data_IF_667067970268
#
_entry.id   IF_667067970268
#
_cell.length_a   1.000
_cell.length_b   1.000
_cell.length_c   1.000
_cell.angle_alpha   90.00
_cell.angle_beta   90.00
_cell.angle_gamma   90.00
#
_symmetry.space_group_name_H-M   'P 1'
#
loop_
_entity.id
_entity.type
_entity.pdbx_description
1 polymer ?
#
# COMPACT_ATOMS: atom_id res chain seq x y z
N UNK A 1 -65.75 33.46 2.19
CA UNK A 1 -65.15 31.83 2.97
C UNK A 1 -64.15 31.53 2.24
N UNK A 2 -63.65 32.12 0.48
CA UNK A 2 -63.06 30.97 -0.26
C UNK A 2 -61.42 31.28 -0.07
N UNK A 3 -61.09 32.57 0.31
CA UNK A 3 -59.70 33.64 0.20
C UNK A 3 -58.75 32.80 1.36
N UNK A 4 -59.06 32.70 2.72
CA UNK A 4 -58.70 31.49 3.90
C UNK A 4 -58.00 30.04 2.95
N UNK A 5 -58.84 29.51 2.38
CA UNK A 5 -58.55 28.28 1.99
C UNK A 5 -57.24 28.25 0.94
N UNK A 6 -57.25 29.12 0.46
CA UNK A 6 -56.14 29.33 -0.92
C UNK A 6 -54.72 29.85 -0.46
N UNK A 7 -54.60 30.38 1.00
CA UNK A 7 -53.68 30.98 1.69
C UNK A 7 -52.88 29.67 2.71
N UNK A 8 -53.67 29.13 3.38
CA UNK A 8 -53.09 27.67 4.07
C UNK A 8 -52.98 26.59 2.81
N UNK A 9 -53.43 26.41 1.58
CA UNK A 9 -52.96 25.43 0.61
C UNK A 9 -51.67 26.13 -0.07
N UNK A 10 -51.53 27.05 -0.23
CA UNK A 10 -49.61 27.60 -1.00
C UNK A 10 -48.76 27.61 0.71
N UNK A 11 -49.27 27.54 1.72
CA UNK A 11 -48.28 27.79 2.95
C UNK A 11 -47.55 26.19 3.33
N UNK A 12 -48.65 25.03 3.25
CA UNK A 12 -48.45 23.64 3.48
C UNK A 12 -47.55 23.13 2.47
N UNK A 13 -47.89 23.53 0.89
CA UNK A 13 -47.32 23.28 -0.07
C UNK A 13 -45.68 23.84 -0.28
N UNK A 14 -45.40 25.26 0.42
CA UNK A 14 -44.37 25.36 0.54
C UNK A 14 -43.40 24.73 1.51
N UNK A 15 -43.67 24.76 2.48
CA UNK A 15 -43.79 23.73 3.79
C UNK A 15 -42.53 22.47 3.04
N UNK A 16 -43.68 21.58 2.26
CA UNK A 16 -43.87 20.17 2.09
C UNK A 16 -42.73 20.39 1.10
N UNK A 17 -42.66 21.39 0.06
CA UNK A 17 -41.73 21.62 -0.80
C UNK A 17 -40.46 21.77 -0.12
N UNK A 18 -40.24 22.76 1.33
CA UNK A 18 -38.78 23.12 1.74
C UNK A 18 -38.74 21.78 2.47
N UNK A 19 -39.26 20.94 2.85
CA UNK A 19 -39.05 19.53 3.84
C UNK A 19 -38.48 18.79 2.53
N UNK A 20 -39.07 18.04 1.34
CA UNK A 20 -38.69 17.64 0.45
C UNK A 20 -36.92 18.12 -0.24
N UNK A 21 -36.85 19.55 -0.21
CA UNK A 21 -35.55 20.19 -0.52
C UNK A 21 -34.10 19.62 0.57
N UNK A 22 -35.23 19.79 2.41
CA UNK A 22 -33.86 19.46 3.12
C UNK A 22 -33.53 17.88 2.93
N UNK A 23 -34.55 16.97 2.81
CA UNK A 23 -34.61 15.87 2.84
C UNK A 23 -33.64 15.51 1.58
N UNK A 24 -33.81 15.90 0.24
CA UNK A 24 -33.29 16.15 -0.56
C UNK A 24 -31.45 16.36 -0.44
N UNK A 25 -31.66 17.47 -0.25
CA UNK A 25 -30.13 18.02 0.37
C UNK A 25 -29.26 17.06 1.31
N UNK A 26 -30.28 16.25 2.50
CA UNK A 26 -29.95 15.26 3.62
C UNK A 26 -29.56 13.81 2.83
N UNK A 27 -30.32 14.25 1.99
CA UNK A 27 -29.77 12.53 1.09
C UNK A 27 -28.74 13.06 -0.21
N UNK A 28 -28.35 14.10 -0.18
CA UNK A 28 -26.93 14.55 -1.01
C UNK A 28 -25.68 14.23 -0.09
N UNK A 29 -25.95 13.33 0.56
CA UNK A 29 -24.68 12.90 1.74
C UNK A 29 -23.25 13.73 1.12
N UNK A 30 -22.63 14.72 1.64
CA UNK A 30 -21.30 15.24 1.99
C UNK A 30 -20.87 14.17 2.57
N UNK A 31 -20.57 13.00 2.06
CA UNK A 31 -19.28 12.48 2.91
C UNK A 31 -18.46 13.02 3.74
N UNK A 32 -18.80 13.06 4.98
CA UNK A 32 -17.92 13.74 6.40
C UNK A 32 -16.28 12.96 5.87
N UNK A 33 -15.48 13.53 6.20
CA UNK A 33 -13.84 13.38 6.11
C UNK A 33 -13.87 11.91 7.57
N UNK A 34 -13.24 10.81 7.13
CA UNK A 34 -12.82 10.71 8.60
C UNK A 34 -12.47 10.83 9.45
N UNK A 35 -12.35 10.43 10.77
CA UNK A 35 -11.81 10.96 11.96
C UNK A 35 -10.27 11.82 11.64
N UNK A 36 -9.94 12.87 12.03
CA UNK A 36 -8.46 12.84 11.97
C UNK A 36 -8.41 12.99 9.95
N UNK A 37 -8.86 12.78 9.13
CA UNK A 37 -8.22 13.01 8.06
C UNK A 37 -8.94 14.35 7.46
N UNK A 38 -8.68 15.03 6.33
CA UNK A 38 -8.81 15.86 5.29
C UNK A 38 -8.70 15.95 4.44
N UNK A 39 -9.72 17.00 4.02
CA UNK A 39 -9.84 16.60 2.36
C UNK A 39 -8.73 17.23 1.80
N UNK A 40 -8.65 16.79 0.14
CA UNK A 40 -7.84 17.11 -0.84
C UNK A 40 -8.32 18.29 -1.53
N UNK A 41 -9.49 18.55 -1.66
CA UNK A 41 -9.98 18.91 -2.92
C UNK A 41 -10.06 18.80 -4.16
N UNK A 42 -9.12 17.63 -4.43
CA UNK A 42 -9.42 16.97 -5.43
C UNK A 42 -9.42 15.07 -5.89
N UNK A 43 -9.84 14.97 -6.51
CA UNK A 43 -9.92 13.33 -6.78
C UNK A 43 -11.19 12.31 -5.92
N UNK A 44 -11.86 13.38 -5.62
CA UNK A 44 -12.63 12.52 -4.00
C UNK A 44 -11.44 12.22 -2.61
N UNK A 45 -10.71 12.38 -2.80
CA UNK A 45 -9.61 11.44 -1.78
C UNK A 45 -9.72 12.43 -0.45
N UNK A 46 -9.34 11.88 0.84
CA UNK A 46 -9.06 12.70 2.50
C UNK A 46 -8.04 11.84 2.46
N UNK A 47 -6.67 12.78 2.80
CA UNK A 47 -5.38 12.25 3.56
C UNK A 47 -5.50 13.06 5.31
N UNK A 48 -4.35 11.88 6.00
CA UNK A 48 -4.01 12.36 7.31
C UNK A 48 -2.43 12.00 7.04
N UNK A 49 -1.81 12.48 7.74
CA UNK A 49 -0.27 12.29 7.95
C UNK A 49 -0.08 12.55 9.62
N UNK A 50 0.59 11.46 9.80
CA UNK A 50 1.20 11.34 11.42
C UNK A 50 2.55 11.62 11.19
N UNK A 51 2.83 12.97 11.61
CA UNK A 51 3.86 13.58 11.50
C UNK A 51 5.11 13.18 12.62
N UNK A 52 5.02 12.85 13.56
CA UNK A 52 5.68 11.72 14.91
C UNK A 52 5.22 10.70 15.18
N UNK A 53 5.24 9.77 14.48
CA UNK A 53 4.67 8.13 14.83
C UNK A 53 5.76 7.23 15.28
N UNK A 54 5.55 6.51 15.67
CA UNK A 54 6.50 5.60 16.15
C UNK A 54 7.93 5.14 15.43
N UNK A 55 8.88 5.19 16.86
CA UNK A 55 10.09 5.85 16.74
C UNK A 55 10.39 6.87 15.14
N UNK A 56 10.28 7.94 15.19
CA UNK A 56 10.54 8.70 14.68
C UNK A 56 10.13 8.71 13.21
N UNK A 57 9.17 7.89 12.84
CA UNK A 57 8.01 7.89 11.49
C UNK A 57 7.50 8.67 11.05
N UNK A 58 7.04 8.65 9.85
CA UNK A 58 6.31 9.56 9.29
C UNK A 58 5.32 9.15 8.77
N UNK A 59 4.29 8.94 8.47
CA UNK A 59 2.64 8.45 7.41
C UNK A 59 1.95 9.15 7.06
N UNK A 60 2.07 8.80 5.55
CA UNK A 60 0.52 9.69 4.55
C UNK A 60 -0.01 8.76 4.86
N UNK A 61 -1.29 8.70 4.90
CA UNK A 61 -2.47 7.79 4.48
C UNK A 61 -3.27 8.29 3.89
N UNK A 62 -3.46 8.19 2.60
CA UNK A 62 -4.55 8.32 1.51
C UNK A 62 -5.90 7.76 1.12
N UNK A 63 -7.04 8.27 1.49
CA UNK A 63 -8.30 7.64 0.91
C UNK A 63 -9.51 7.99 0.47
N UNK A 64 -10.08 7.46 -0.39
CA UNK A 64 -11.28 7.74 -0.96
C UNK A 64 -12.06 8.38 0.16
N UNK A 65 -13.02 9.57 -0.27
CA UNK A 65 -13.79 10.00 0.66
C UNK A 65 -14.92 9.16 0.81
N UNK A 66 -15.49 8.14 -0.04
CA UNK A 66 -16.35 6.86 -0.29
C UNK A 66 -15.88 5.79 0.05
N UNK A 67 -16.67 4.97 0.17
CA UNK A 67 -16.55 3.08 0.37
C UNK A 67 -16.39 2.97 2.01
N UNK A 68 -16.75 3.77 3.09
CA UNK A 68 -16.66 3.70 4.14
C UNK A 68 -18.00 3.39 4.84
N UNK A 69 -18.66 2.49 4.80
CA UNK A 69 -20.36 2.26 5.16
C UNK A 69 -19.93 1.20 6.08
N UNK A 70 -21.15 0.65 6.27
CA UNK A 70 -20.86 -0.74 7.65
C UNK A 70 -20.67 -1.80 7.05
N UNK A 71 -21.03 -2.18 5.74
CA UNK A 71 -20.46 -3.50 4.69
C UNK A 71 -19.27 -3.13 4.05
N UNK A 72 -18.45 -2.18 4.00
CA UNK A 72 -17.41 -2.68 2.95
C UNK A 72 -15.84 -2.65 3.79
N UNK A 73 -15.45 -3.16 3.00
CA UNK A 73 -14.25 -3.69 3.22
C UNK A 73 -13.16 -2.66 2.53
N UNK A 74 -11.90 -2.68 4.04
CA UNK A 74 -10.46 -1.86 3.03
C UNK A 74 -9.50 -3.09 3.03
N UNK A 75 -9.07 -2.84 1.97
CA UNK A 75 -7.77 -2.69 1.46
C UNK A 75 -6.85 -2.15 1.65
N UNK A 76 -5.49 -2.25 3.08
CA UNK A 76 -4.90 -1.15 3.17
C UNK A 76 -3.12 -1.56 3.02
N UNK A 77 -2.87 -0.59 1.81
CA UNK A 77 -1.99 -0.70 0.96
C UNK A 77 -0.82 -0.21 1.98
N UNK A 78 0.21 -0.97 2.91
CA UNK A 78 1.71 -0.26 3.53
C UNK A 78 2.43 -0.33 2.51
N UNK A 79 2.98 1.20 2.09
CA UNK A 79 4.17 1.30 1.19
C UNK A 79 4.86 1.93 1.77
N UNK A 80 6.26 1.19 1.97
CA UNK A 80 7.52 1.74 2.56
C UNK A 80 8.25 1.83 1.56
N UNK A 81 9.03 3.63 1.61
CA UNK A 81 9.56 4.34 0.57
C UNK A 81 11.07 3.82 0.72
N UNK A 82 11.39 3.51 -0.68
CA UNK A 82 12.81 3.63 -1.33
C UNK A 82 13.91 4.74 -0.52
N UNK A 83 14.98 3.72 -0.41
CA UNK A 83 15.84 4.92 0.39
C UNK A 83 16.14 6.42 -0.35
N UNK A 84 16.77 7.48 0.52
CA UNK A 84 16.87 8.77 0.55
C UNK A 84 15.37 9.27 -0.39
N UNK A 85 14.33 8.83 -0.72
CA UNK A 85 13.35 9.51 -0.89
C UNK A 85 12.04 10.12 0.63
N UNK A 86 11.52 11.00 0.01
CA UNK A 86 10.17 11.39 0.83
C UNK A 86 8.57 10.98 0.28
N UNK A 87 7.97 11.10 1.43
CA UNK A 87 6.40 10.87 0.82
C UNK A 87 6.29 12.12 0.12
N UNK A 88 6.91 12.83 -0.36
CA UNK A 88 5.89 14.04 -0.99
C UNK A 88 6.62 13.39 -2.30
N UNK A 89 8.21 13.19 -2.91
CA UNK A 89 8.20 12.84 -3.60
C UNK A 89 7.84 11.60 -4.29
N UNK A 90 7.74 10.77 -4.17
CA UNK A 90 7.33 9.12 -3.77
C UNK A 90 5.73 9.10 -4.12
N UNK A 91 4.83 9.77 -3.57
CA UNK A 91 3.55 9.97 -3.38
C UNK A 91 3.02 10.57 -4.81
N UNK A 92 4.39 11.39 -5.04
CA UNK A 92 3.45 12.42 -6.14
C UNK A 92 3.71 14.00 -6.22
N UNK A 93 4.47 14.65 -6.19
CA UNK A 93 4.61 16.09 -5.61
C UNK A 93 4.58 16.95 -7.30
N UNK A 94 4.03 17.66 -7.58
CA UNK A 94 4.41 18.59 -8.74
C UNK A 94 5.71 19.16 -8.91
N UNK A 95 6.73 18.91 -9.60
CA UNK A 95 8.31 19.53 -9.60
C UNK A 95 7.96 20.89 -9.48
N UNK A 96 9.18 21.86 -9.04
CA UNK A 96 9.24 23.22 -8.59
C UNK A 96 10.62 23.14 -9.23
N UNK A 97 10.97 24.20 -9.93
CA UNK A 97 12.54 24.89 -10.02
C UNK A 97 13.39 24.56 -8.72
N UNK A 98 14.75 23.98 -8.40
CA UNK A 98 15.53 23.61 -8.04
C UNK A 98 15.08 22.40 -7.10
N UNK A 99 14.03 21.10 -7.64
CA UNK A 99 13.68 20.27 -7.13
C UNK A 99 14.82 19.15 -7.83
N UNK A 100 15.38 18.21 -6.99
CA UNK A 100 16.66 17.62 -7.09
C UNK A 100 15.51 15.79 -7.42
N UNK A 101 14.79 15.84 -7.76
CA UNK A 101 13.91 14.46 -8.63
C UNK A 101 13.76 14.43 -9.77
N UNK A 102 14.38 13.41 -10.40
CA UNK A 102 14.84 13.32 -12.28
C UNK A 102 14.39 12.54 -12.54
N UNK A 103 13.00 11.68 -11.77
CA UNK A 103 12.18 10.33 -12.11
C UNK A 103 10.99 10.46 -11.79
N UNK A 104 9.97 10.02 -13.27
CA UNK A 104 8.90 9.99 -13.07
C UNK A 104 8.42 8.62 -12.38
N UNK A 105 9.19 7.55 -11.39
CA UNK A 105 9.01 6.28 -11.58
C UNK A 105 7.81 6.34 -10.00
N UNK A 106 7.84 7.29 -9.34
CA UNK A 106 7.05 6.67 -7.97
C UNK A 106 5.71 7.22 -7.95
N UNK A 107 4.66 7.59 -8.71
CA UNK A 107 3.44 8.18 -8.11
C UNK A 107 2.56 7.05 -7.83
N UNK A 108 3.15 7.02 -6.38
CA UNK A 108 1.89 6.24 -5.55
C UNK A 108 0.80 6.88 -5.51
N UNK A 109 0.25 8.34 -5.58
CA UNK A 109 -1.11 8.77 -5.77
C UNK A 109 -1.75 8.28 -6.81
N UNK A 110 -0.87 8.43 -7.78
CA UNK A 110 -1.76 7.77 -9.26
C UNK A 110 -1.93 6.62 -9.22
N UNK A 111 -0.93 5.81 -8.90
CA UNK A 111 -1.06 4.27 -8.86
C UNK A 111 -2.24 3.71 -8.31
N UNK A 112 -2.86 4.55 -7.06
CA UNK A 112 -3.92 3.75 -5.84
C UNK A 112 -4.76 4.32 -6.43
N UNK A 113 -4.89 5.37 -7.61
CA UNK A 113 -6.48 5.88 -7.71
C UNK A 113 -6.57 5.01 -8.96
N UNK A 114 -5.33 4.51 -9.82
CA UNK A 114 -6.13 3.30 -10.85
C UNK A 114 -6.49 2.05 -10.34
N UNK A 115 -5.35 1.71 -9.21
CA UNK A 115 -5.89 0.67 -8.43
C UNK A 115 -7.61 0.40 -7.59
N UNK A 116 -8.37 1.47 -7.49
CA UNK A 116 -9.16 2.20 -7.02
C UNK A 116 -10.40 1.88 -7.92
N UNK A 117 -10.23 2.22 -9.58
CA UNK A 117 -10.50 1.60 -10.63
C UNK A 117 -11.03 0.35 -10.83
N UNK A 118 -9.87 0.02 -10.67
CA UNK A 118 -9.89 -2.06 -10.86
C UNK A 118 -10.35 -2.44 -10.11
N UNK A 119 -10.18 -2.00 -8.35
CA UNK A 119 -10.97 -2.72 -7.74
C UNK A 119 -11.68 -2.30 -6.71
N UNK A 120 -12.55 -3.01 -7.49
CA UNK A 120 -14.40 -2.52 -6.81
C UNK A 120 -15.20 -3.05 -5.68
N UNK A 121 -14.94 -4.66 -5.14
CA UNK A 121 -15.18 -4.99 -4.17
C UNK A 121 -14.43 -4.49 -2.49
N UNK A 122 -13.68 -3.41 -3.19
CA UNK A 122 -12.98 -3.25 -1.83
C UNK A 122 -12.65 -1.84 -1.76
N UNK A 123 -12.44 -0.96 -0.58
CA UNK A 123 -11.68 0.30 -0.27
C UNK A 123 -10.74 0.66 -0.51
N UNK A 124 -9.74 0.56 -1.26
CA UNK A 124 -8.50 1.07 -1.20
C UNK A 124 -7.62 2.04 -0.51
N UNK A 125 -7.12 1.30 0.68
CA UNK A 125 -6.33 3.25 1.11
C UNK A 125 -5.12 2.68 0.89
N UNK A 126 -4.00 3.58 1.00
CA UNK A 126 -2.59 3.69 0.84
C UNK A 126 -1.79 4.40 1.93
N UNK A 127 -0.95 3.55 2.78
CA UNK A 127 -0.28 4.67 3.96
C UNK A 127 1.52 4.43 3.28
N UNK A 128 2.01 5.10 2.99
CA UNK A 128 3.16 5.50 2.67
C UNK A 128 3.89 5.79 4.00
N UNK A 129 5.21 5.29 3.98
CA UNK A 129 5.81 4.64 4.75
C UNK A 129 7.28 5.53 5.61
N UNK A 130 7.65 6.32 5.38
CA UNK A 130 8.87 7.25 5.82
C UNK A 130 9.73 7.21 7.10
N UNK A 131 11.12 6.64 7.46
CA UNK A 131 11.40 6.84 8.30
C UNK A 131 12.29 8.22 8.90
N UNK A 132 12.98 8.70 9.96
CA UNK A 132 13.75 9.82 9.95
C UNK A 132 15.19 9.63 9.03
N UNK A 133 15.67 8.49 9.00
CA UNK A 133 16.82 8.24 7.82
C UNK A 133 16.86 8.11 6.68
N UNK A 134 15.33 8.29 6.59
CA UNK A 134 15.10 7.98 4.79
C UNK A 134 15.39 6.51 4.63
N UNK A 135 16.04 5.36 5.22
CA UNK A 135 16.42 4.25 4.75
C UNK A 135 16.32 2.95 5.57
N UNK A 136 15.14 2.08 5.37
CA UNK A 136 14.49 1.07 6.15
C UNK A 136 15.86 -0.05 6.50
N UNK A 137 16.94 0.12 5.99
CA UNK A 137 17.99 -0.95 5.79
C UNK A 137 18.65 0.07 7.41
N UNK A 138 19.12 1.03 6.98
CA UNK A 138 19.90 1.87 7.89
C UNK A 138 19.35 2.12 9.19
N UNK A 139 17.60 2.52 9.30
CA UNK A 139 17.02 2.73 10.20
C UNK A 139 16.88 1.14 11.39
N UNK A 140 16.78 -0.21 10.72
CA UNK A 140 16.96 -1.22 11.15
C UNK A 140 18.01 -1.90 11.85
N UNK A 141 19.34 -1.39 11.35
CA UNK A 141 20.50 -2.06 11.72
C UNK A 141 20.82 -0.85 12.90
N UNK A 142 20.09 0.10 13.37
CA UNK A 142 20.48 0.99 14.40
C UNK A 142 18.98 1.02 15.45
N UNK A 143 18.09 -0.10 14.80
CA UNK A 143 17.25 -0.02 16.46
C UNK A 143 17.29 -1.62 16.40
N UNK A 144 17.49 -1.65 17.75
CA UNK A 144 17.46 -3.02 18.55
C UNK A 144 15.90 -3.90 18.66
N UNK A 145 15.47 -3.17 18.70
CA UNK A 145 13.51 -3.34 19.08
C UNK A 145 12.90 -3.08 17.78
N UNK A 146 13.35 -3.07 16.37
CA UNK A 146 12.56 -3.01 15.29
C UNK A 146 11.48 -3.75 15.11
N UNK A 147 11.56 -4.94 15.73
CA UNK A 147 10.25 -5.65 15.45
C UNK A 147 8.91 -5.87 16.10
N UNK A 148 9.37 -5.34 17.63
CA UNK A 148 8.34 -4.79 18.08
C UNK A 148 7.76 -3.44 18.36
N UNK A 149 8.68 -1.97 17.16
CA UNK A 149 8.18 -0.96 16.96
C UNK A 149 7.72 -1.26 15.61
N UNK A 150 7.85 -1.75 14.60
CA UNK A 150 7.11 -2.26 13.45
C UNK A 150 5.66 -3.14 13.24
N UNK A 151 5.84 -4.30 14.13
CA UNK A 151 4.31 -4.18 14.85
C UNK A 151 3.75 -3.41 15.09
N UNK A 152 4.21 -2.31 16.31
CA UNK A 152 2.99 -1.59 17.14
C UNK A 152 2.59 -0.45 15.91
N UNK A 153 3.91 0.27 14.97
CA UNK A 153 3.31 1.29 13.56
C UNK A 153 2.21 0.34 12.88
N UNK A 154 2.30 -0.68 12.30
CA UNK A 154 1.42 -1.81 11.78
C UNK A 154 -0.13 -1.45 12.34
N UNK A 155 0.01 -2.22 13.73
CA UNK A 155 -1.32 -2.51 14.33
C UNK A 155 -2.16 -0.54 14.84
N UNK A 156 -1.13 0.24 14.99
CA UNK A 156 -2.08 1.85 14.54
C UNK A 156 -2.33 2.01 13.74
N UNK A 157 -1.74 2.11 12.16
CA UNK A 157 -2.69 2.15 11.10
C UNK A 157 -3.74 1.31 10.90
N UNK A 158 -3.47 0.19 11.14
CA UNK A 158 -4.08 -0.82 10.72
C UNK A 158 -5.55 -0.25 11.99
N UNK A 159 -5.10 -0.24 12.97
CA UNK A 159 -6.74 0.40 14.34
C UNK A 159 -7.28 1.30 13.75
N UNK A 160 -7.01 2.15 12.79
CA UNK A 160 -7.37 3.54 12.09
C UNK A 160 -9.08 3.02 11.03
N UNK A 161 -8.74 1.80 10.46
CA UNK A 161 -9.59 1.44 9.89
C UNK A 161 -9.97 -0.05 10.10
N UNK A 162 -10.10 -0.04 12.13
CA UNK A 162 -11.09 -1.55 12.45
C UNK A 162 -12.16 -1.75 12.01
N UNK A 163 -13.03 -0.70 12.25
CA UNK A 163 -14.54 -0.78 11.57
C UNK A 163 -14.66 -1.47 9.88
N UNK A 164 -13.80 -1.78 9.44
CA UNK A 164 -13.98 -2.17 8.20
C UNK A 164 -13.21 -3.10 7.67
N UNK A 165 -12.68 -4.07 8.89
CA UNK A 165 -11.76 -5.32 9.14
C UNK A 165 -10.68 -5.05 7.88
N UNK A 166 -10.05 -4.38 7.96
CA UNK A 166 -8.70 -3.97 6.86
C UNK A 166 -7.76 -5.54 6.44
N UNK A 167 -7.90 -5.29 5.28
CA UNK A 167 -7.10 -7.13 4.53
C UNK A 167 -5.46 -5.82 3.93
N UNK A 168 -4.40 -6.28 4.76
CA UNK A 168 -2.84 -5.79 4.80
C UNK A 168 -2.74 -6.13 2.96
N UNK A 169 -1.74 -5.06 2.13
CA UNK A 169 -0.85 -5.33 1.61
C UNK A 169 0.64 -4.95 1.88
N UNK A 170 2.02 -6.03 1.86
CA UNK A 170 2.92 -5.46 2.10
C UNK A 170 3.76 -4.91 0.83
N UNK A 171 4.18 -3.56 0.68
CA UNK A 171 4.33 -3.35 -0.59
C UNK A 171 5.94 -2.49 -0.20
N UNK A 172 6.71 -2.82 -0.94
CA UNK A 172 7.94 -1.83 -0.82
C UNK A 172 8.90 -1.51 -2.19
N UNK A 173 9.53 -0.89 -2.28
CA UNK A 173 10.33 -0.34 -3.49
C UNK A 173 11.87 -0.16 -3.24
N UNK A 174 12.63 -0.79 -3.66
CA UNK A 174 14.29 -0.58 -3.46
C UNK A 174 14.72 -1.11 -1.64
N UNK A 175 14.98 -0.21 -0.94
CA UNK A 175 15.39 -0.27 0.75
C UNK A 175 13.71 -0.40 1.46
N UNK A 176 12.75 -0.07 0.90
CA UNK A 176 11.48 -0.47 1.26
C UNK A 176 11.05 -1.83 1.62
N UNK A 177 11.82 -2.77 1.13
CA UNK A 177 12.01 -4.15 1.02
C UNK A 177 12.20 -4.99 2.26
N UNK A 178 12.92 -3.91 3.09
CA UNK A 178 13.55 -4.19 4.57
C UNK A 178 12.64 -4.12 5.28
N UNK A 179 11.43 -2.97 5.10
CA UNK A 179 10.19 -3.07 6.03
C UNK A 179 9.25 -4.46 6.16
N UNK A 180 9.50 -4.75 4.90
CA UNK A 180 8.27 -5.93 4.72
C UNK A 180 9.08 -7.24 5.47
N UNK A 181 10.34 -7.14 5.36
CA UNK A 181 11.60 -8.46 5.96
C UNK A 181 11.50 -8.50 7.11
N UNK A 182 11.53 -7.00 8.33
CA UNK A 182 11.22 -6.40 9.55
C UNK A 182 9.66 -6.96 9.78
N UNK A 183 8.99 -6.72 9.50
CA UNK A 183 7.12 -7.18 9.77
C UNK A 183 7.39 -8.56 9.69
N UNK A 184 7.85 -9.23 8.43
CA UNK A 184 8.12 -10.99 8.72
C UNK A 184 9.15 -11.27 9.63
N UNK A 185 10.02 -10.63 10.31
CA UNK A 185 10.71 -11.00 11.61
C UNK A 185 10.17 -10.78 12.87
N UNK A 186 9.03 -9.67 13.10
CA UNK A 186 8.22 -9.13 14.40
C UNK A 186 6.98 -10.46 14.24
N UNK A 187 6.78 -11.60 13.70
CA UNK A 187 5.77 -12.26 13.76
C UNK A 187 6.10 -13.99 13.20
N UNK A 188 5.74 -14.37 14.10
CA UNK A 188 6.37 -16.09 13.68
C UNK A 188 5.62 -16.91 12.82
N UNK A 189 4.28 -16.14 12.65
CA UNK A 189 3.50 -16.74 11.63
C UNK A 189 3.26 -15.41 10.62
N UNK A 190 3.26 -15.48 9.15
CA UNK A 190 2.25 -14.15 8.69
C UNK A 190 0.70 -13.87 9.49
N UNK A 191 0.61 -12.62 9.29
CA UNK A 191 -0.99 -13.05 10.04
C UNK A 191 -1.38 -13.13 8.95
N UNK A 192 -3.39 -13.37 9.21
CA UNK A 192 -4.15 -13.98 8.42
C UNK A 192 -4.48 -12.78 7.52
N UNK A 193 -4.53 -10.98 8.32
CA UNK A 193 -4.99 -10.38 7.99
C UNK A 193 -4.07 -10.12 6.35
N UNK A 194 -2.72 -10.43 6.68
CA UNK A 194 -1.86 -10.00 5.34
C UNK A 194 -2.34 -10.99 4.20
N UNK A 195 -2.83 -9.96 2.92
CA UNK A 195 -3.06 -11.06 1.72
C UNK A 195 -2.39 -10.44 0.71
N UNK A 196 -1.63 -9.91 0.77
CA UNK A 196 -0.80 -9.72 -0.28
C UNK A 196 1.04 -8.98 -0.24
N UNK A 197 1.63 -9.50 -0.20
CA UNK A 197 3.34 -9.04 -0.45
C UNK A 197 3.61 -8.48 -1.66
N UNK A 198 4.13 -7.96 -2.35
CA UNK A 198 5.18 -7.21 -3.08
C UNK A 198 6.34 -6.67 -3.00
N UNK A 199 7.54 -7.41 -3.96
CA UNK A 199 8.55 -6.66 -3.34
C UNK A 199 8.96 -5.93 -5.15
N UNK A 200 9.00 -4.91 -4.58
CA UNK A 200 9.11 -4.13 -6.21
C UNK A 200 10.59 -3.78 -6.38
N UNK A 201 11.47 -4.36 -6.83
CA UNK A 201 12.82 -4.10 -7.08
C UNK A 201 13.64 -4.43 -5.92
N UNK A 202 13.05 -5.24 -4.69
CA UNK A 202 13.08 -4.41 -3.11
C UNK A 202 13.28 -5.89 -2.64
N UNK A 203 13.97 -7.09 -3.28
CA UNK A 203 14.08 -8.04 -2.21
C UNK A 203 15.30 -8.30 -2.17
N UNK A 204 16.40 -7.74 -1.00
CA UNK A 204 17.62 -7.78 -0.94
C UNK A 204 17.96 -8.45 0.26
N UNK A 205 16.80 -8.93 0.83
CA UNK A 205 16.88 -9.60 2.19
C UNK A 205 16.42 -11.07 1.94
N UNK A 206 15.87 -11.92 1.39
CA UNK A 206 15.46 -13.23 0.99
C UNK A 206 17.05 -14.22 1.44
N UNK A 207 15.92 -14.79 2.64
CA UNK A 207 16.87 -16.16 3.08
C UNK A 207 15.89 -17.19 3.46
N UNK A 208 16.97 -18.18 2.83
CA UNK A 208 15.48 -19.51 2.33
C UNK A 208 15.01 -19.95 3.63
N UNK A 209 15.81 -20.22 4.63
CA UNK A 209 15.44 -21.12 6.10
C UNK A 209 15.18 -20.14 6.81
N UNK A 210 15.26 -18.47 6.90
CA UNK A 210 14.49 -17.93 8.15
C UNK A 210 12.88 -17.11 7.31
N UNK A 211 12.75 -17.31 5.91
CA UNK A 211 11.43 -16.40 5.19
C UNK A 211 10.32 -17.93 4.69
N UNK A 212 11.57 -19.02 4.29
CA UNK A 212 10.94 -19.63 3.09
C UNK A 212 10.08 -20.67 4.15
N UNK A 213 10.11 -21.07 4.78
CA UNK A 213 8.90 -21.65 5.56
C UNK A 213 7.86 -21.07 6.16
N UNK A 214 7.95 -19.76 6.64
CA UNK A 214 7.21 -18.22 6.59
C UNK A 214 5.80 -18.46 5.25
N UNK A 215 6.75 -17.96 4.27
CA UNK A 215 6.33 -17.62 3.44
C UNK A 215 5.30 -18.80 2.48
N UNK A 216 6.05 -20.00 2.49
CA UNK A 216 5.39 -21.26 2.10
C UNK A 216 4.20 -21.48 2.48
N UNK A 217 4.07 -21.57 4.11
CA UNK A 217 2.81 -21.61 5.13
C UNK A 217 1.66 -20.57 5.20
N UNK A 218 2.12 -19.50 4.80
CA UNK A 218 1.28 -17.81 4.58
C UNK A 218 0.62 -18.13 3.07
N UNK A 219 1.33 -18.86 2.07
CA UNK A 219 0.46 -19.29 1.09
C UNK A 219 -0.45 -20.01 0.66
N UNK A 220 -0.02 -21.37 1.79
CA UNK A 220 -0.85 -22.46 1.59
C UNK A 220 -1.96 -21.98 2.83
N UNK A 221 -2.10 -21.17 3.49
CA UNK A 221 -3.09 -20.83 4.37
C UNK A 221 -4.33 -20.00 4.15
N UNK A 222 -4.48 -19.82 2.54
CA UNK A 222 -5.53 -18.86 1.89
C UNK A 222 -5.55 -19.10 0.31
N UNK A 223 -6.52 -19.14 -0.32
CA UNK A 223 -6.76 -19.16 -2.19
C UNK A 223 -6.57 -17.21 -1.79
N UNK A 224 -6.45 -16.53 -1.20
CA UNK A 224 -7.02 -14.86 -1.52
C UNK A 224 -4.91 -14.45 -0.91
N UNK A 225 -4.06 -15.51 -0.99
CA UNK A 225 -2.78 -15.00 -0.50
C UNK A 225 -1.91 -14.59 -1.68
N UNK A 226 -1.60 -13.54 -2.01
CA UNK A 226 -0.80 -13.02 -3.78
C UNK A 226 0.54 -12.52 -2.96
N UNK A 227 1.96 -13.13 -3.74
CA UNK A 227 3.16 -12.81 -3.98
C UNK A 227 3.32 -12.25 -5.10
N UNK A 228 4.45 -11.15 -5.16
CA UNK A 228 4.42 -10.88 -6.41
C UNK A 228 6.09 -10.34 -6.14
N UNK A 229 6.85 -10.76 -7.21
CA UNK A 229 8.37 -10.07 -6.72
C UNK A 229 9.05 -9.58 -8.69
N UNK A 230 9.04 -8.35 -8.21
CA UNK A 230 9.88 -7.79 -9.63
C UNK A 230 11.29 -7.51 -9.13
N UNK A 231 12.28 -8.05 -10.64
CA UNK A 231 13.33 -7.67 -10.15
C UNK A 231 14.26 -7.48 -11.52
N UNK A 232 14.74 -5.96 -10.84
CA UNK A 232 15.67 -5.69 -12.08
C UNK A 232 17.12 -6.69 -12.21
N UNK A 233 18.08 -6.36 -13.27
CA UNK A 233 18.95 -7.11 -13.07
C UNK A 233 20.24 -5.88 -12.78
N UNK A 234 19.87 -6.14 -11.67
CA UNK A 234 21.30 -5.14 -10.86
C UNK A 234 22.55 -5.45 -10.68
N UNK A 235 23.14 -6.73 -10.85
CA UNK A 235 24.50 -7.10 -10.93
C UNK A 235 25.09 -6.66 -12.32
N UNK A 236 24.61 -6.03 -12.91
CA UNK A 236 25.34 -5.70 -14.33
C UNK A 236 25.68 -3.91 -13.91
N UNK A 237 24.84 -3.34 -13.02
CA UNK A 237 25.04 -2.35 -12.57
C UNK A 237 26.46 -2.08 -11.40
N UNK A 238 27.33 -0.84 -12.29
CA UNK A 238 28.27 -0.37 -11.99
C UNK A 238 28.34 0.95 -11.67
N UNK A 239 28.81 1.12 -10.30
CA UNK A 239 28.82 2.44 -9.72
C UNK A 239 29.92 3.12 -9.12
N UNK A 240 30.86 4.16 -9.45
CA UNK A 240 31.70 4.58 -9.16
C UNK A 240 32.90 3.48 -9.56
N UNK A 241 33.13 2.82 -10.61
CA UNK A 241 33.72 1.65 -10.96
C UNK A 241 33.75 0.57 -10.48
N UNK A 242 32.73 0.30 -9.55
CA UNK A 242 32.66 -0.92 -9.11
C UNK A 242 31.70 -1.48 -9.22
N UNK A 243 31.08 -3.09 -9.30
CA UNK A 243 29.73 -3.34 -8.96
C UNK A 243 28.45 -2.63 -7.75
N UNK A 244 27.63 -2.78 -7.67
CA UNK A 244 26.54 -2.19 -7.57
C UNK A 244 26.07 -3.25 -6.68
N UNK A 245 26.27 -4.32 -6.66
CA UNK A 245 26.08 -5.70 -5.34
C UNK A 245 27.07 -6.55 -5.83
N UNK A 246 27.06 -7.04 -4.69
CA UNK A 246 28.09 -8.36 -4.55
C UNK A 246 27.71 -9.46 -4.58
N UNK A 247 28.17 -10.80 -6.25
CA UNK A 247 27.53 -11.82 -7.05
C UNK A 247 26.54 -12.28 -6.33
N UNK A 248 26.28 -12.37 -5.19
CA UNK A 248 24.93 -13.31 -4.09
C UNK A 248 24.02 -12.27 -3.41
N UNK A 249 24.63 -11.07 -3.63
CA UNK A 249 24.06 -9.83 -3.51
C UNK A 249 22.50 -9.27 -4.31
N UNK A 250 21.79 -8.00 -4.01
CA UNK A 250 20.94 -7.68 -4.96
C UNK A 250 19.55 -8.48 -5.19
N UNK A 251 18.99 -7.38 -5.54
CA UNK A 251 17.32 -8.36 -6.06
C UNK A 251 17.28 -8.79 -6.93
N UNK A 252 18.16 -9.22 -8.14
CA UNK A 252 18.20 -9.98 -9.73
C UNK A 252 18.38 -11.37 -8.50
N UNK A 253 19.42 -11.45 -7.73
CA UNK A 253 19.96 -12.99 -6.87
C UNK A 253 18.95 -13.35 -6.29
N UNK A 254 18.60 -12.26 -5.20
CA UNK A 254 17.63 -12.72 -3.92
C UNK A 254 16.48 -13.53 -4.52
N UNK A 255 16.09 -12.66 -5.41
CA UNK A 255 14.70 -13.04 -6.46
C UNK A 255 14.53 -14.04 -6.93
N UNK A 256 15.65 -14.53 -7.60
CA UNK A 256 15.71 -15.67 -8.21
C UNK A 256 16.08 -17.07 -7.25
N UNK A 257 16.50 -16.60 -6.37
CA UNK A 257 16.36 -17.81 -5.08
C UNK A 257 15.12 -17.96 -4.21
N UNK A 258 14.58 -17.18 -4.40
CA UNK A 258 12.88 -17.34 -3.58
C UNK A 258 12.29 -17.56 -4.80
N UNK A 259 12.61 -17.99 -5.97
CA UNK A 259 12.05 -18.25 -7.37
C UNK A 259 11.80 -19.52 -7.01
N UNK A 260 13.42 -20.15 -6.90
CA UNK A 260 13.90 -21.40 -7.14
C UNK A 260 13.75 -22.43 -5.48
N UNK A 261 13.54 -21.47 -4.44
CA UNK A 261 12.89 -21.98 -3.40
C UNK A 261 11.40 -22.53 -3.44
N UNK A 262 10.66 -21.50 -3.78
CA UNK A 262 9.42 -21.61 -3.81
C UNK A 262 8.48 -22.75 -4.91
N UNK A 263 9.85 -22.34 -6.25
CA UNK A 263 9.10 -23.82 -7.42
C UNK A 263 9.27 -25.30 -6.34
N UNK A 264 9.86 -25.54 -5.63
CA UNK A 264 9.90 -26.79 -4.73
C UNK A 264 8.92 -27.22 -4.09
N UNK A 265 7.73 -25.98 -4.03
CA UNK A 265 6.75 -26.20 -3.52
C UNK A 265 5.50 -26.18 -4.18
N UNK A 266 5.26 -25.31 -5.39
CA UNK A 266 4.72 -24.74 -5.77
C UNK A 266 4.95 -24.71 -7.33
N UNK A 267 4.10 -25.29 -8.27
CA UNK A 267 4.18 -25.49 -10.12
C UNK A 267 4.23 -23.94 -10.43
N UNK A 268 5.57 -23.16 -10.90
CA UNK A 268 5.25 -22.24 -11.27
C UNK A 268 5.93 -22.51 -12.65
N UNK A 269 5.40 -21.97 -13.87
CA UNK A 269 5.47 -22.21 -14.67
C UNK A 269 5.83 -20.42 -15.36
N UNK A 270 7.27 -20.82 -16.14
CA UNK A 270 7.96 -19.83 -16.83
C UNK A 270 7.72 -19.50 -18.07
N UNK A 271 7.94 -18.14 -18.37
CA UNK A 271 7.07 -17.55 -19.92
C UNK A 271 7.79 -16.39 -20.50
N UNK A 272 8.36 -16.08 -21.40
CA UNK A 272 8.99 -14.54 -21.45
C UNK A 272 7.99 -13.54 -22.21
N UNK A 273 7.33 -12.86 -22.05
CA UNK A 273 6.80 -11.60 -22.43
C UNK A 273 7.34 -10.48 -22.50
N UNK A 274 7.39 -9.61 -23.82
CA UNK A 274 8.14 -8.12 -24.02
C UNK A 274 9.17 -7.74 -22.83
N UNK A 275 10.00 -8.58 -23.34
CA UNK A 275 11.31 -8.41 -22.64
C UNK A 275 11.71 -8.93 -21.44
N UNK A 276 10.38 -9.34 -20.98
CA UNK A 276 10.60 -9.83 -19.48
C UNK A 276 10.37 -11.07 -19.27
N UNK A 277 11.07 -12.12 -18.33
CA UNK A 277 10.87 -13.07 -17.71
C UNK A 277 9.43 -13.20 -16.66
N UNK A 278 8.80 -13.92 -16.98
CA UNK A 278 8.40 -14.63 -16.17
C UNK A 278 8.08 -16.05 -15.25
N UNK A 279 7.76 -15.77 -14.36
CA UNK A 279 7.35 -17.30 -13.65
C UNK A 279 5.97 -16.91 -12.70
N UNK A 280 4.68 -18.01 -12.86
CA UNK A 280 3.38 -17.85 -12.46
C UNK A 280 3.07 -18.81 -12.28
N UNK A 281 2.50 -19.34 -11.16
CA UNK A 281 1.48 -20.01 -10.40
C UNK A 281 0.20 -20.04 -11.30
N UNK A 282 -0.20 -20.95 -11.49
CA UNK A 282 -1.45 -21.26 -12.74
C UNK A 282 -2.64 -20.48 -12.21
N UNK A 283 -2.80 -20.01 -10.96
CA UNK A 283 -3.72 -19.20 -10.20
C UNK A 283 -3.46 -17.60 -10.32
N UNK A 284 -1.98 -17.64 -10.56
CA UNK A 284 -1.61 -16.23 -10.56
C UNK A 284 -1.38 -15.42 -9.00
N UNK A 285 -1.49 -16.40 -7.93
CA UNK A 285 -1.35 -15.59 -7.30
C UNK A 285 0.16 -16.01 -6.69
N UNK A 286 1.15 -16.24 -7.32
CA UNK A 286 2.45 -16.19 -7.27
C UNK A 286 3.83 -15.71 -8.48
N UNK A 287 3.98 -14.44 -8.79
CA UNK A 287 4.47 -14.12 -9.62
C UNK A 287 5.43 -13.61 -9.56
N UNK A 288 6.51 -13.99 -10.67
CA UNK A 288 7.88 -13.40 -10.07
C UNK A 288 8.29 -12.55 -11.95
N UNK A 289 8.80 -11.45 -11.66
CA UNK A 289 9.09 -10.99 -13.48
C UNK A 289 10.26 -10.06 -13.18
N UNK A 290 11.10 -10.71 -13.79
CA UNK A 290 12.88 -10.46 -14.47
C UNK A 290 12.90 -9.49 -15.17
N UNK A 291 13.90 -8.59 -15.73
CA UNK A 291 14.34 -7.44 -16.46
C UNK A 291 15.60 -7.65 -16.59
#
# INVERSE_FOLDING_TARGET
MPLFYSYMSGMMMKAFLLTVILAALAAAGVSQPLPQFKLTGSFGEQQMVIENGVAGTRVLINAPVTGFGKEDRVLLVLYALPNGNTIEQTFGKKLKEGDDWHYDIQHIGAQTRFLRRMITDRTVVVACLENEVKSWPAWSANTPDYKEIVKKMVDEITSLFAPWNPELVLNGHSGGGRFIFNYLDAHEQIPGSVVRIAFLDSNYGWEDDRYGPKIVNWLRSGRNRYLCTLAYNDSVVVYNGKPLVSPEGGTWYRSRKMNDYLSASFRLKRYERDSLIWYSSRDRRIVFIFK
#
